data_IF_427804119834
#
_entry.id   IF_427804119834
#
_cell.length_a   1.000
_cell.length_b   1.000
_cell.length_c   1.000
_cell.angle_alpha   90.00
_cell.angle_beta   90.00
_cell.angle_gamma   90.00
#
_symmetry.space_group_name_H-M   'P 1'
#
loop_
_entity.id
_entity.type
_entity.pdbx_description
1 polymer ?
#
# COMPACT_ATOMS: atom_id res chain seq x y z
N UNK A 1 13.69 -16.55 3.94
CA UNK A 1 12.96 -15.45 4.33
C UNK A 1 13.28 -14.78 5.40
N UNK A 2 13.48 -13.77 5.97
CA UNK A 2 14.25 -12.81 7.23
C UNK A 2 13.43 -12.67 7.86
N UNK A 3 13.94 -13.28 9.47
CA UNK A 3 12.82 -12.94 10.32
C UNK A 3 12.50 -12.01 10.80
N UNK A 4 12.88 -10.62 10.30
CA UNK A 4 12.64 -9.43 10.40
C UNK A 4 11.27 -8.94 9.24
N UNK A 5 11.25 -9.58 8.63
CA UNK A 5 10.08 -9.58 7.61
C UNK A 5 8.59 -10.12 8.54
N UNK A 6 9.06 -11.28 9.02
CA UNK A 6 7.92 -11.96 9.55
C UNK A 6 7.62 -11.01 10.95
N UNK A 7 8.46 -10.52 11.95
CA UNK A 7 8.09 -9.81 12.97
C UNK A 7 7.60 -8.52 12.43
N UNK A 8 7.68 -7.75 11.78
CA UNK A 8 6.64 -6.67 11.05
C UNK A 8 5.83 -6.77 10.56
N UNK A 9 5.30 -8.09 9.95
CA UNK A 9 3.88 -8.43 9.58
C UNK A 9 3.11 -8.79 10.71
N UNK A 10 3.54 -10.04 11.92
CA UNK A 10 2.97 -10.07 13.12
C UNK A 10 2.67 -8.76 13.54
N UNK A 11 3.62 -7.74 13.51
CA UNK A 11 3.50 -6.86 14.71
C UNK A 11 2.78 -5.34 14.01
N UNK A 12 2.16 -5.77 12.46
CA UNK A 12 1.28 -5.09 12.49
C UNK A 12 -0.13 -5.64 11.95
N UNK A 13 -0.12 -6.97 12.18
CA UNK A 13 -1.28 -7.87 12.38
C UNK A 13 -2.09 -8.15 13.34
N UNK A 14 -1.21 -7.83 14.72
CA UNK A 14 -1.25 -6.77 15.82
C UNK A 14 -1.80 -5.66 16.31
N UNK A 15 -1.41 -4.77 15.70
CA UNK A 15 -1.00 -2.87 15.91
C UNK A 15 -1.81 -2.45 14.98
N UNK A 16 -2.28 -3.22 14.03
CA UNK A 16 -3.07 -2.54 12.53
C UNK A 16 -4.28 -2.14 12.88
N UNK A 17 -4.55 -0.85 13.46
CA UNK A 17 -5.67 -0.30 13.98
C UNK A 17 -7.06 -0.35 12.94
N UNK A 18 -6.97 -1.07 11.98
CA UNK A 18 -7.83 -0.95 10.87
C UNK A 18 -8.29 -2.59 10.41
N UNK A 19 -9.69 -2.56 9.97
CA UNK A 19 -9.76 -4.26 9.42
C UNK A 19 -9.50 -4.02 7.96
N UNK A 20 -8.57 -3.00 6.99
CA UNK A 20 -8.16 -3.29 6.42
C UNK A 20 -7.25 -4.25 5.61
N UNK A 21 -7.99 -5.11 4.90
CA UNK A 21 -6.63 -6.02 4.37
C UNK A 21 -5.76 -6.02 3.10
N UNK A 22 -5.87 -4.99 3.03
CA UNK A 22 -4.78 -4.16 1.96
C UNK A 22 -4.03 -3.49 2.23
N UNK A 23 -2.39 -3.09 1.82
CA UNK A 23 -1.29 -2.96 2.40
C UNK A 23 -0.58 -2.47 1.56
N UNK A 24 -0.58 -1.31 1.83
CA UNK A 24 0.49 -0.08 1.04
C UNK A 24 2.08 0.00 1.88
N UNK A 25 3.13 -0.62 1.39
CA UNK A 25 4.35 -0.58 2.06
C UNK A 25 5.21 0.67 1.20
N UNK A 26 5.69 1.68 1.64
CA UNK A 26 6.89 2.79 1.37
C UNK A 26 7.29 3.07 1.87
N UNK A 27 8.84 2.33 1.85
CA UNK A 27 10.45 2.61 2.99
C UNK A 27 10.48 4.00 3.08
N UNK A 28 10.26 4.75 2.20
CA UNK A 28 10.84 6.21 2.17
C UNK A 28 9.59 7.08 2.84
N UNK A 29 8.11 6.50 3.06
CA UNK A 29 7.14 7.33 3.59
C UNK A 29 6.75 6.59 4.97
N UNK A 30 7.32 7.54 5.95
CA UNK A 30 6.84 7.52 7.26
C UNK A 30 5.51 7.22 7.72
N UNK A 31 4.46 8.10 6.51
CA UNK A 31 3.29 8.29 7.52
C UNK A 31 2.14 6.90 7.24
N UNK A 32 1.84 7.35 7.60
CA UNK A 32 0.70 5.50 8.00
C UNK A 32 -0.63 6.10 7.02
N UNK A 33 -0.79 4.93 5.73
CA UNK A 33 -1.29 4.66 4.48
C UNK A 33 -2.57 3.51 4.43
N UNK A 34 -3.70 4.30 4.56
CA UNK A 34 -4.31 3.15 4.62
C UNK A 34 -5.35 3.20 3.25
N UNK A 35 -5.36 1.63 2.65
CA UNK A 35 -5.68 1.65 1.17
C UNK A 35 -6.89 1.98 1.13
N UNK A 36 -7.65 2.60 0.38
CA UNK A 36 -9.26 2.76 0.16
C UNK A 36 -9.54 1.96 -1.06
N UNK A 37 -9.11 2.03 -2.15
CA UNK A 37 -9.62 1.81 -3.32
C UNK A 37 -8.23 1.14 -4.52
N UNK A 38 -8.37 -0.21 -5.27
CA UNK A 38 -7.35 -0.19 -6.19
C UNK A 38 -7.63 -0.90 -7.29
N UNK A 39 -7.01 -0.69 -8.30
CA UNK A 39 -7.42 -1.11 -10.01
C UNK A 39 -5.99 -1.63 -10.31
N UNK A 40 -6.18 -2.88 -10.63
CA UNK A 40 -4.91 -3.57 -11.14
C UNK A 40 -4.96 -4.57 -12.63
N UNK A 41 -4.27 -3.88 -13.57
CA UNK A 41 -4.44 -4.92 -14.80
C UNK A 41 -2.91 -5.94 -14.97
N UNK A 42 -2.91 -7.10 -15.27
CA UNK A 42 -1.75 -8.14 -15.07
C UNK A 42 -1.94 -8.81 -16.28
N UNK A 43 -1.32 -9.19 -17.85
CA UNK A 43 -1.19 -9.83 -18.44
C UNK A 43 0.09 -10.46 -18.53
N UNK A 44 0.07 -11.77 -19.85
CA UNK A 44 1.57 -12.13 -19.57
C UNK A 44 2.11 -11.41 -20.93
N UNK A 45 3.49 -11.20 -20.84
CA UNK A 45 4.17 -10.05 -21.21
C UNK A 45 3.84 -8.81 -21.55
N UNK A 46 2.24 -8.17 -20.57
CA UNK A 46 2.75 -6.84 -20.39
C UNK A 46 2.77 -6.35 -19.07
N UNK A 47 3.37 -4.70 -19.27
CA UNK A 47 3.74 -4.05 -18.06
C UNK A 47 2.46 -4.41 -17.32
N UNK A 48 2.70 -4.42 -16.10
CA UNK A 48 1.55 -4.46 -14.85
C UNK A 48 1.04 -3.28 -14.58
N UNK A 49 -0.09 -3.20 -14.16
CA UNK A 49 -0.25 -1.38 -13.84
C UNK A 49 -1.30 -1.86 -12.34
N UNK A 50 -0.96 -1.03 -11.32
CA UNK A 50 -1.90 -0.80 -10.05
C UNK A 50 -2.11 0.70 -9.66
N UNK A 51 -3.54 1.24 -9.64
CA UNK A 51 -3.86 2.25 -9.71
C UNK A 51 -4.11 2.21 -8.08
N UNK A 52 -3.31 2.94 -6.73
CA UNK A 52 -4.14 2.70 -5.46
C UNK A 52 -4.71 4.18 -5.21
N UNK A 53 -5.74 4.12 -4.43
CA UNK A 53 -6.28 5.04 -3.93
C UNK A 53 -5.69 5.00 -1.89
N UNK A 54 -5.52 5.90 -1.71
CA UNK A 54 -5.19 5.84 -0.26
C UNK A 54 -5.59 6.87 0.36
N UNK A 55 -5.99 6.79 2.19
CA UNK A 55 -5.86 8.04 2.92
C UNK A 55 -4.66 8.33 3.76
N UNK A 56 -4.23 9.31 3.98
CA UNK A 56 -3.20 9.34 5.43
C UNK A 56 -3.31 10.50 6.35
N UNK A 57 -3.50 10.60 7.36
CA UNK A 57 -3.57 11.70 8.41
C UNK A 57 -2.48 12.97 7.99
N UNK A 58 -1.26 12.15 7.37
CA UNK A 58 -0.30 13.79 6.98
C UNK A 58 -1.20 13.94 5.66
N UNK A 59 -1.20 15.24 5.85
CA UNK A 59 -1.95 16.09 4.69
C UNK A 59 -1.40 16.66 3.79
N UNK A 60 0.56 16.37 3.98
CA UNK A 60 0.75 17.03 2.82
C UNK A 60 2.24 16.27 2.73
N UNK A 61 2.31 14.96 1.96
CA UNK A 61 3.41 14.19 1.86
C UNK A 61 3.89 14.63 1.06
N UNK A 62 5.09 14.43 0.76
CA UNK A 62 5.97 15.29 -0.22
C UNK A 62 6.20 14.17 -1.38
N UNK A 63 5.74 14.96 -2.66
CA UNK A 63 5.75 13.75 -3.86
C UNK A 63 7.29 13.28 -3.95
N UNK A 64 8.28 13.78 -3.29
CA UNK A 64 10.00 13.23 -3.49
C UNK A 64 10.46 12.04 -2.35
N UNK A 65 8.95 11.96 -1.47
CA UNK A 65 9.00 10.21 -0.93
C UNK A 65 8.09 9.66 -1.36
N UNK A 66 7.24 9.66 -2.17
CA UNK A 66 6.16 8.62 -2.97
C UNK A 66 7.43 8.17 -4.30
N UNK A 67 7.67 9.65 -5.10
CA UNK A 67 7.82 9.63 -6.57
C UNK A 67 9.07 8.78 -6.95
N UNK A 68 9.06 7.37 -7.61
CA UNK A 68 10.33 6.67 -7.95
C UNK A 68 11.20 6.19 -6.56
N UNK A 69 10.36 5.67 -5.80
CA UNK A 69 10.57 4.79 -4.80
C UNK A 69 9.56 3.61 -4.16
N UNK A 70 10.71 2.87 -3.79
CA UNK A 70 10.01 1.25 -4.18
C UNK A 70 8.46 1.70 -3.35
N UNK A 71 7.36 0.53 -4.04
CA UNK A 71 6.29 0.21 -2.96
C UNK A 71 6.29 -0.75 -3.24
N UNK A 72 5.02 -1.54 -2.10
CA UNK A 72 4.88 -3.08 -1.76
C UNK A 72 3.60 -3.30 -1.62
N UNK A 73 2.39 -3.31 -2.67
CA UNK A 73 1.73 -3.46 -2.00
C UNK A 73 1.28 -5.50 -1.85
N UNK A 74 0.57 -5.40 -0.70
CA UNK A 74 -0.23 -6.84 -0.08
C UNK A 74 -1.60 -6.35 0.32
N UNK A 75 -2.36 -8.03 -0.24
CA UNK A 75 -3.54 -8.06 -0.36
C UNK A 75 -3.52 -9.05 0.65
N UNK A 76 -4.18 -9.55 1.72
CA UNK A 76 -3.94 -10.35 2.59
C UNK A 76 -5.45 -11.40 2.39
N UNK A 77 -5.17 -12.42 2.07
CA UNK A 77 -6.55 -13.50 2.00
C UNK A 77 -6.95 -13.42 3.59
N UNK A 78 -8.17 -12.87 3.22
CA UNK A 78 -9.33 -12.69 4.69
C UNK A 78 -9.53 -14.22 5.40
N UNK A 79 -9.66 -14.37 6.31
CA UNK A 79 -9.62 -15.54 7.64
C UNK A 79 -10.30 -16.52 7.54
N UNK A 80 -10.98 -16.99 5.91
CA UNK A 80 -11.58 -18.03 5.87
C UNK A 80 -10.54 -18.98 4.99
N UNK A 81 -9.65 -18.55 4.45
CA UNK A 81 -8.36 -19.73 4.06
C UNK A 81 -7.32 -20.26 5.14
N UNK A 82 -7.05 -21.68 5.40
CA UNK A 82 -6.12 -22.12 6.43
C UNK A 82 -5.35 -21.90 5.40
N UNK A 83 -5.06 -21.79 4.11
CA UNK A 83 -3.89 -21.05 3.36
C UNK A 83 -3.17 -19.87 3.03
N UNK A 84 -2.84 -19.13 3.74
CA UNK A 84 -2.10 -17.62 4.02
C UNK A 84 -1.40 -16.82 2.72
N UNK A 85 -2.40 -17.58 1.65
CA UNK A 85 -1.93 -16.83 0.66
C UNK A 85 -1.97 -15.49 0.20
N UNK A 86 -1.38 -14.76 0.65
CA UNK A 86 -1.15 -12.98 0.84
C UNK A 86 -0.33 -12.81 -0.82
N UNK A 87 -1.27 -12.32 -1.90
CA UNK A 87 -0.37 -11.59 -3.18
C UNK A 87 0.66 -10.59 -2.38
N UNK A 88 1.47 -10.63 -2.92
CA UNK A 88 2.22 -9.39 -3.18
C UNK A 88 2.80 -8.91 -4.29
N UNK A 89 2.67 -7.27 -4.67
CA UNK A 89 3.05 -6.88 -5.80
C UNK A 89 4.18 -5.84 -5.51
N UNK A 90 4.99 -6.01 -5.82
CA UNK A 90 6.79 -4.99 -5.88
C UNK A 90 6.64 -4.06 -6.70
N UNK A 91 6.89 -3.31 -6.76
CA UNK A 91 7.17 -2.36 -7.94
C UNK A 91 7.55 -0.93 -7.63
N UNK A 92 7.86 0.32 -8.34
CA UNK A 92 8.12 1.43 -7.83
C UNK A 92 6.72 2.83 -8.59
N UNK A 93 6.85 3.56 -7.56
CA UNK A 93 5.75 4.75 -7.74
C UNK A 93 6.02 5.40 -9.24
N UNK A 94 5.50 5.12 -9.79
CA UNK A 94 5.68 6.29 -11.26
C UNK A 94 4.71 7.54 -11.15
N UNK A 95 3.31 7.28 -10.63
CA UNK A 95 2.70 8.58 -10.74
C UNK A 95 2.48 8.62 -8.96
N UNK A 96 2.52 9.96 -8.76
CA UNK A 96 1.97 10.31 -7.33
C UNK A 96 0.63 11.55 -7.44
N UNK A 97 -0.42 11.56 -6.89
CA UNK A 97 -1.45 12.66 -6.94
C UNK A 97 -2.02 12.67 -5.94
N UNK A 98 -2.50 14.06 -5.78
CA UNK A 98 -3.11 14.35 -4.69
C UNK A 98 -5.15 14.86 -4.72
N UNK A 99 -5.40 13.74 -4.69
CA UNK A 99 -7.09 14.05 -4.95
C UNK A 99 -7.76 14.72 -4.16
N UNK A 100 -7.87 14.87 -2.50
CA UNK A 100 -8.21 15.87 -1.85
C UNK A 100 -7.91 16.12 -0.57
N UNK A 101 -8.05 16.90 0.17
CA UNK A 101 -8.10 16.72 1.55
C UNK A 101 -9.27 17.68 2.45
N UNK A 102 -9.30 16.81 3.59
CA UNK A 102 -10.10 17.23 4.70
C UNK A 102 -9.16 17.72 5.97
N UNK A 103 -9.91 18.15 7.16
CA UNK A 103 -8.98 18.79 7.89
C UNK A 103 -8.01 17.59 9.04
N UNK A 104 -8.57 16.44 8.92
CA UNK A 104 -7.69 15.97 9.69
C UNK A 104 -7.31 14.27 8.52
N UNK A 105 -7.79 14.54 7.20
CA UNK A 105 -7.62 13.49 6.37
C UNK A 105 -7.30 13.79 4.80
N UNK A 106 -5.83 13.61 4.44
CA UNK A 106 -6.03 13.15 2.73
C UNK A 106 -5.95 12.42 2.12
N UNK A 107 -6.50 12.34 0.32
CA UNK A 107 -6.51 11.09 0.01
C UNK A 107 -5.82 11.31 -1.14
N UNK A 108 -5.42 10.51 -1.53
CA UNK A 108 -3.99 10.81 -2.32
C UNK A 108 -4.41 9.66 -3.44
N UNK A 109 -3.76 9.43 -4.76
CA UNK A 109 -3.54 8.02 -5.40
C UNK A 109 -1.98 7.88 -6.03
N UNK A 110 -1.97 6.68 -6.30
CA UNK A 110 -0.13 6.28 -6.63
C UNK A 110 -0.53 5.51 -8.06
N UNK A 111 0.62 5.19 -9.20
CA UNK A 111 0.39 3.94 -10.19
C UNK A 111 1.74 3.64 -9.15
N UNK A 112 1.28 1.65 -9.71
CA UNK A 112 3.00 1.28 -9.24
C UNK A 112 2.88 0.42 -11.11
#
# INVERSE_FOLDING_TARGET
MSQTDTLKNTLYALTGSGLNRYRLDIPSCPSLLDVEDFSGFEAMSQLYHYDIRFTSSDLNIDATQLLSKPATLTMGAGPLTGLAEQKVVHGVVTHFKRISGSRDQATYQIII
#
